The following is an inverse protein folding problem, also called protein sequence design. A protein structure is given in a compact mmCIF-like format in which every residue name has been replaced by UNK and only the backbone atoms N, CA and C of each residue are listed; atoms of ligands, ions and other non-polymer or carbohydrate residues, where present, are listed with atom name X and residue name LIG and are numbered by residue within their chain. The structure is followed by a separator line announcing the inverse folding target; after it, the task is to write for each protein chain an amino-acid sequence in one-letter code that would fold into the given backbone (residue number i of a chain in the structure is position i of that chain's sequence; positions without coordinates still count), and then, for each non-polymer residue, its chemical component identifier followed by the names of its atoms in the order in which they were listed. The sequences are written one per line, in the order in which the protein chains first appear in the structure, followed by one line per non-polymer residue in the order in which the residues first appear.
data_IF_449667522060
#
_entry.id   IF_449667522060
#
_cell.length_a   1.000
_cell.length_b   1.000
_cell.length_c   1.000
_cell.angle_alpha   90.00
_cell.angle_beta   90.00
_cell.angle_gamma   90.00
#
_symmetry.space_group_name_H-M   'P 1'
#
loop_
_entity.id
_entity.type
_entity.pdbx_description
1 polymer ?
#
# COMPACT_ATOMS: atom_id res chain seq x y z
N UNK A 1 29.42 6.20 19.16
CA UNK A 1 28.16 6.49 18.29
C UNK A 1 29.00 6.80 16.79
N UNK A 2 29.83 7.77 16.81
CA UNK A 2 30.61 8.36 15.56
C UNK A 2 31.54 6.83 14.89
N UNK A 3 32.20 5.80 14.73
CA UNK A 3 32.69 4.86 14.36
C UNK A 3 31.32 4.41 13.36
N UNK A 4 30.47 3.95 13.82
CA UNK A 4 29.22 3.36 13.49
C UNK A 4 29.15 4.26 12.16
N UNK A 5 28.72 5.04 12.58
CA UNK A 5 28.12 6.12 11.67
C UNK A 5 29.08 6.49 10.20
N UNK A 6 30.28 6.15 10.56
CA UNK A 6 31.16 6.04 9.31
C UNK A 6 31.11 4.64 8.73
N UNK A 7 30.63 4.30 9.40
CA UNK A 7 30.88 2.33 8.64
C UNK A 7 29.66 2.58 7.75
N UNK A 8 28.25 3.09 8.09
CA UNK A 8 27.32 3.37 7.20
C UNK A 8 26.88 4.43 6.01
N UNK A 9 28.28 5.43 6.23
CA UNK A 9 28.23 6.37 5.52
C UNK A 9 28.06 6.03 3.50
N UNK A 10 28.91 5.18 3.55
CA UNK A 10 29.09 4.70 2.08
C UNK A 10 27.82 4.21 1.49
N UNK A 11 27.21 3.52 2.58
CA UNK A 11 25.35 3.54 1.91
C UNK A 11 24.90 3.98 1.94
N UNK A 12 24.67 5.34 2.99
CA UNK A 12 23.90 6.18 2.92
C UNK A 12 24.17 7.30 1.97
N UNK A 13 25.32 7.45 1.48
CA UNK A 13 25.46 8.42 0.14
C UNK A 13 25.12 7.58 -1.05
N UNK A 14 25.18 6.29 -1.08
CA UNK A 14 24.28 5.38 -2.57
C UNK A 14 23.09 5.26 -2.62
N UNK A 15 22.49 5.46 -1.65
CA UNK A 15 21.18 5.35 -1.29
C UNK A 15 20.84 6.19 -1.68
N UNK A 16 21.30 7.81 -0.61
CA UNK A 16 20.89 9.21 -1.10
C UNK A 16 21.07 9.66 -2.45
N UNK A 17 22.01 9.36 -3.16
CA UNK A 17 22.60 9.38 -4.48
C UNK A 17 21.49 8.88 -5.17
N UNK A 18 20.76 7.09 -5.27
CA UNK A 18 19.62 6.78 -5.95
C UNK A 18 18.20 7.97 -5.75
N UNK A 19 18.43 8.13 -4.30
CA UNK A 19 17.16 8.99 -4.40
C UNK A 19 16.82 10.36 -5.41
N UNK A 20 18.43 11.14 -5.13
CA UNK A 20 18.08 12.23 -6.12
C UNK A 20 18.31 12.11 -7.00
N UNK A 21 18.84 11.20 -7.68
CA UNK A 21 18.74 10.60 -9.25
C UNK A 21 17.05 10.63 -9.68
N UNK A 22 16.84 9.62 -8.94
CA UNK A 22 15.64 9.33 -8.91
C UNK A 22 14.23 10.29 -8.95
N UNK A 23 14.42 11.25 -8.27
CA UNK A 23 13.48 12.49 -7.70
C UNK A 23 13.74 13.34 -9.23
N UNK A 24 14.89 13.26 -9.51
CA UNK A 24 14.99 14.72 -10.55
C UNK A 24 14.80 14.31 -11.90
N UNK A 25 14.81 12.78 -12.15
CA UNK A 25 14.24 12.00 -13.19
C UNK A 25 12.42 11.88 -13.26
N UNK A 26 11.85 12.00 -12.15
CA UNK A 26 10.65 11.68 -11.67
C UNK A 26 10.30 13.18 -12.10
N UNK A 27 10.61 14.89 -11.67
CA UNK A 27 10.71 15.64 -11.73
C UNK A 27 10.54 16.30 -13.20
N UNK A 28 11.61 15.53 -14.03
CA UNK A 28 11.90 16.05 -15.27
C UNK A 28 10.61 15.25 -16.13
N UNK A 29 10.57 14.11 -16.07
CA UNK A 29 9.35 13.37 -16.71
C UNK A 29 7.97 13.86 -16.37
N UNK A 30 7.84 14.25 -15.19
CA UNK A 30 6.55 15.14 -14.40
C UNK A 30 6.51 16.08 -15.29
N UNK A 31 7.39 17.23 -15.48
CA UNK A 31 7.33 18.49 -16.29
C UNK A 31 6.86 18.01 -17.88
N UNK A 32 7.31 17.20 -18.58
CA UNK A 32 7.52 16.68 -19.73
C UNK A 32 5.65 16.37 -20.24
N UNK A 33 5.47 15.88 -19.24
CA UNK A 33 3.82 15.66 -19.55
C UNK A 33 2.89 16.02 -18.68
N UNK A 34 3.31 17.35 -17.88
CA UNK A 34 2.53 18.02 -16.83
C UNK A 34 0.85 18.58 -17.94
N UNK A 35 0.99 19.17 -18.95
CA UNK A 35 -0.48 19.73 -19.57
C UNK A 35 -1.24 18.24 -20.33
N UNK A 36 -0.82 17.58 -20.48
CA UNK A 36 -0.97 16.11 -20.92
C UNK A 36 -1.96 15.51 -19.95
N UNK A 37 -1.43 15.00 -18.46
CA UNK A 37 -1.35 14.46 -17.43
C UNK A 37 -2.89 15.41 -17.08
N UNK A 38 -3.23 16.67 -17.32
CA UNK A 38 -4.27 17.34 -16.79
C UNK A 38 -5.66 16.63 -17.45
N UNK A 39 -5.46 15.81 -18.54
CA UNK A 39 -6.87 15.27 -19.27
C UNK A 39 -6.67 13.87 -19.30
N UNK A 40 -7.92 13.36 -18.66
CA UNK A 40 -8.44 12.24 -18.29
C UNK A 40 -8.62 11.32 -19.50
N UNK A 41 -9.03 11.29 -20.35
CA UNK A 41 -9.18 10.43 -21.83
C UNK A 41 -7.44 10.42 -22.33
N UNK A 42 -6.47 11.11 -22.14
CA UNK A 42 -5.08 11.22 -22.44
C UNK A 42 -4.56 10.11 -21.67
N UNK A 43 -4.54 10.59 -20.33
CA UNK A 43 -4.02 9.57 -19.23
C UNK A 43 -4.88 7.93 -19.30
N UNK A 44 -6.04 7.79 -19.35
CA UNK A 44 -6.46 6.40 -20.22
C UNK A 44 -6.15 5.63 -21.19
N UNK A 45 -5.60 6.18 -22.28
CA UNK A 45 -4.77 5.92 -23.21
C UNK A 45 -3.51 5.48 -23.04
N UNK A 46 -2.57 6.73 -22.34
CA UNK A 46 -1.05 6.40 -22.05
C UNK A 46 -1.10 5.72 -20.31
N UNK A 47 -2.12 5.21 -19.76
CA UNK A 47 -2.12 4.39 -18.52
C UNK A 47 -0.41 3.62 -18.16
N UNK A 48 -0.44 2.61 -19.42
CA UNK A 48 0.87 1.81 -19.35
C UNK A 48 2.11 3.09 -18.73
N UNK A 49 1.86 3.84 -19.44
CA UNK A 49 3.51 4.68 -19.95
C UNK A 49 3.72 5.28 -18.61
N UNK A 50 2.31 5.87 -18.23
CA UNK A 50 2.80 6.69 -16.79
C UNK A 50 2.80 5.65 -16.01
N UNK A 51 2.10 4.40 -15.70
CA UNK A 51 2.55 3.25 -14.60
C UNK A 51 4.32 3.00 -14.78
N UNK A 52 4.56 3.04 -15.73
CA UNK A 52 6.50 2.91 -16.32
C UNK A 52 7.38 3.77 -15.68
N UNK A 53 7.01 5.10 -16.86
CA UNK A 53 7.88 6.06 -16.87
C UNK A 53 7.38 6.96 -15.10
N UNK A 54 6.59 7.03 -14.35
CA UNK A 54 6.22 7.84 -13.10
C UNK A 54 5.69 6.51 -12.20
N UNK A 55 5.15 5.69 -11.91
CA UNK A 55 4.51 4.80 -10.95
C UNK A 55 5.57 4.06 -10.37
N UNK A 56 6.18 3.19 -11.60
CA UNK A 56 7.38 2.21 -10.90
C UNK A 56 8.41 2.71 -9.91
N UNK A 57 9.08 3.41 -11.02
CA UNK A 57 10.33 4.23 -10.71
C UNK A 57 9.88 5.35 -9.15
N UNK A 58 8.36 5.66 -8.83
CA UNK A 58 8.00 6.21 -7.41
C UNK A 58 8.05 5.51 -6.64
N UNK A 59 7.15 4.55 -6.56
CA UNK A 59 6.74 3.34 -5.82
C UNK A 59 7.98 2.36 -5.45
N UNK A 60 8.77 2.01 -6.44
CA UNK A 60 9.72 1.08 -5.56
C UNK A 60 11.43 1.26 -5.72
N UNK A 61 11.58 2.59 -6.49
CA UNK A 61 13.14 3.37 -6.21
C UNK A 61 12.35 4.26 -5.52
N UNK A 62 11.92 5.49 -5.47
CA UNK A 62 12.74 6.74 -4.91
C UNK A 62 11.85 6.42 -3.20
N UNK A 63 10.17 6.28 -3.23
CA UNK A 63 9.70 5.51 -2.10
C UNK A 63 10.35 4.92 -1.00
N UNK A 64 10.49 3.52 -1.33
CA UNK A 64 11.37 2.96 -0.37
C UNK A 64 12.82 3.55 0.30
N UNK A 65 13.61 3.78 -0.96
CA UNK A 65 14.68 4.36 -0.33
C UNK A 65 14.75 5.85 0.29
N UNK A 66 13.73 6.63 -0.06
CA UNK A 66 13.55 8.20 1.08
C UNK A 66 13.11 7.47 2.41
N UNK A 67 11.95 6.60 2.07
CA UNK A 67 11.24 6.39 3.69
C UNK A 67 12.56 5.54 4.64
N UNK A 68 13.24 4.40 4.14
CA UNK A 68 13.71 3.47 4.69
C UNK A 68 15.40 4.28 5.44
N UNK A 69 15.73 5.71 4.43
CA UNK A 69 16.78 6.41 5.24
C UNK A 69 16.31 6.96 5.97
N UNK A 70 15.11 7.73 6.37
CA UNK A 70 14.20 8.49 7.32
C UNK A 70 13.98 7.63 7.99
N UNK A 71 13.63 6.36 7.83
CA UNK A 71 12.65 5.90 9.49
C UNK A 71 13.88 4.52 10.07
N UNK A 72 14.17 4.02 9.16
CA UNK A 72 15.82 2.69 9.45
C UNK A 72 16.88 3.23 9.74
N UNK A 73 17.52 3.78 8.68
CA UNK A 73 18.98 4.15 9.08
C UNK A 73 19.13 5.21 10.24
N UNK A 74 18.72 5.42 10.88
CA UNK A 74 18.56 6.21 11.74
C UNK A 74 18.97 5.04 13.31
N UNK A 75 18.17 3.97 13.35
CA UNK A 75 18.02 2.78 14.07
C UNK A 75 18.33 1.87 13.70
N UNK A 76 19.38 1.96 12.55
CA UNK A 76 20.06 0.26 12.27
C UNK A 76 21.38 1.00 13.01
N UNK A 77 21.68 2.76 12.43
CA UNK A 77 23.26 3.32 12.98
C UNK A 77 22.93 3.44 14.83
N UNK A 78 21.94 3.38 15.21
CA UNK A 78 21.98 3.31 17.11
C UNK A 78 22.02 2.06 16.97
N UNK A 79 21.19 1.11 17.14
CA UNK A 79 21.56 -0.08 17.46
C UNK A 79 22.34 -1.02 16.63
N UNK A 80 23.03 -1.99 17.54
CA UNK A 80 24.05 -3.36 16.99
C UNK A 80 23.47 -4.60 16.84
N UNK A 81 22.56 -4.81 18.17
CA UNK A 81 21.72 -6.29 17.83
C UNK A 81 20.57 -5.63 18.24
N UNK A 82 19.26 -6.95 18.50
CA UNK A 82 18.49 -6.60 18.86
C UNK A 82 18.15 -6.86 20.19
N UNK A 83 18.14 -5.51 20.93
CA UNK A 83 17.77 -5.38 22.43
C UNK A 83 16.29 -5.24 22.47
N UNK A 84 15.65 -5.04 23.96
CA UNK A 84 14.55 -4.44 24.41
C UNK A 84 14.71 -2.78 24.11
N UNK A 85 15.70 -2.19 23.81
CA UNK A 85 15.87 -0.91 23.93
C UNK A 85 15.42 -0.80 22.03
N UNK A 86 16.31 -1.64 21.17
CA UNK A 86 16.01 -1.54 19.89
C UNK A 86 14.87 -2.03 19.35
N UNK A 87 13.64 -2.87 20.38
CA UNK A 87 13.02 -2.69 20.07
C UNK A 87 11.87 -1.90 20.17
N UNK A 88 12.17 -0.88 20.80
CA UNK A 88 11.08 0.20 21.41
C UNK A 88 11.37 1.18 20.32
N UNK A 89 12.56 1.41 19.87
CA UNK A 89 13.15 2.33 18.46
C UNK A 89 12.09 1.78 17.44
N UNK A 90 12.23 0.58 17.33
CA UNK A 90 11.51 0.09 16.53
C UNK A 90 9.82 0.29 15.84
N UNK A 91 8.96 -0.09 17.45
CA UNK A 91 7.60 -0.08 17.39
C UNK A 91 7.52 2.13 17.59
N UNK A 92 8.29 2.68 18.16
CA UNK A 92 8.09 3.77 17.55
C UNK A 92 8.23 4.39 16.40
N UNK A 93 9.63 4.13 15.56
CA UNK A 93 9.82 4.57 13.99
C UNK A 93 8.55 3.58 12.99
N UNK A 94 7.75 2.13 13.22
CA UNK A 94 7.09 1.96 12.98
C UNK A 94 5.71 2.82 13.04
N UNK A 95 5.24 3.23 13.94
CA UNK A 95 4.27 3.94 14.52
C UNK A 95 4.00 5.23 13.69
N UNK A 96 5.35 6.11 13.57
CA UNK A 96 5.60 7.33 12.77
C UNK A 96 5.27 7.01 11.42
N UNK A 97 6.09 6.11 10.69
CA UNK A 97 6.08 5.69 9.29
C UNK A 97 4.66 5.07 9.11
N UNK A 98 3.46 5.00 9.73
CA UNK A 98 2.48 4.07 9.63
C UNK A 98 1.14 5.65 9.80
N UNK A 99 1.46 6.44 10.41
CA UNK A 99 1.23 7.84 10.67
C UNK A 99 1.28 8.60 9.14
N UNK A 100 2.49 8.76 8.90
CA UNK A 100 2.80 9.57 7.83
C UNK A 100 1.86 9.09 6.66
N UNK A 101 1.87 7.65 6.55
CA UNK A 101 0.87 6.92 5.32
C UNK A 101 -0.73 7.25 5.69
N UNK A 102 -1.13 7.43 7.02
CA UNK A 102 -2.18 8.02 6.68
C UNK A 102 -2.82 9.25 6.51
N UNK A 103 -2.00 10.58 6.62
CA UNK A 103 -2.08 11.76 6.42
C UNK A 103 -1.74 12.02 4.56
N UNK A 104 -0.62 11.44 4.08
CA UNK A 104 -1.18 10.88 2.56
C UNK A 104 -1.71 10.20 1.69
N UNK A 105 -3.06 11.39 1.59
CA UNK A 105 -4.12 10.98 1.18
C UNK A 105 -4.35 11.54 -0.77
N UNK A 106 -3.88 10.39 -1.70
CA UNK A 106 -3.25 10.30 -2.86
C UNK A 106 -4.86 9.32 -3.77
N UNK A 107 -6.03 10.19 -4.27
CA UNK A 107 -7.16 9.64 -4.71
C UNK A 107 -5.95 9.24 -5.91
N UNK A 108 -5.98 7.84 -6.10
CA UNK A 108 -4.99 7.71 -7.47
C UNK A 108 -5.60 7.62 -8.92
N UNK A 109 -4.61 7.66 -9.74
CA UNK A 109 -4.94 7.45 -11.37
C UNK A 109 -6.24 6.98 -11.55
N UNK A 110 -6.18 5.71 -11.02
CA UNK A 110 -6.96 4.32 -11.16
C UNK A 110 -8.36 4.69 -10.28
N UNK A 111 -8.75 5.26 -9.19
CA UNK A 111 -9.90 5.81 -8.94
C UNK A 111 -10.37 6.45 -10.17
N UNK A 112 -9.86 7.75 -10.40
CA UNK A 112 -10.43 8.59 -11.43
C UNK A 112 -10.41 8.07 -12.74
N UNK A 113 -10.25 7.60 -13.48
CA UNK A 113 -10.60 6.30 -14.28
C UNK A 113 -11.35 5.53 -14.34
N UNK A 114 -11.94 4.68 -13.48
CA UNK A 114 -12.49 3.99 -12.84
C UNK A 114 -14.12 4.58 -12.55
N UNK A 115 -14.49 5.77 -12.07
CA UNK A 115 -15.13 6.54 -11.98
C UNK A 115 -15.93 6.91 -13.70
N UNK A 116 -14.94 7.30 -14.46
CA UNK A 116 -15.01 7.83 -15.55
C UNK A 116 -15.08 6.55 -16.20
N UNK A 117 -15.16 5.73 -16.34
CA UNK A 117 -15.77 4.14 -16.60
C UNK A 117 -17.43 3.82 -16.69
N UNK A 118 -17.49 4.26 -15.65
CA UNK A 118 -19.24 4.24 -14.90
C UNK A 118 -19.95 5.67 -15.24
N UNK A 119 -19.28 6.28 -15.87
CA UNK A 119 -20.16 7.37 -16.56
C UNK A 119 -20.24 8.50 -15.07
N UNK A 120 -19.90 8.45 -14.56
CA UNK A 120 -19.35 9.46 -13.16
C UNK A 120 -18.96 10.76 -13.15
N UNK A 121 -17.91 11.47 -13.93
CA UNK A 121 -17.19 12.18 -14.25
C UNK A 121 -17.98 13.16 -15.13
N UNK A 122 -18.15 14.41 -15.14
CA UNK A 122 -18.56 15.43 -15.78
C UNK A 122 -17.74 16.07 -16.62
N UNK A 123 -16.26 16.13 -16.60
CA UNK A 123 -15.26 16.87 -16.79
C UNK A 123 -14.14 15.86 -17.22
N UNK A 124 -13.17 16.38 -18.88
CA UNK A 124 -11.98 15.66 -18.92
C UNK A 124 -11.19 16.02 -17.78
N UNK A 125 -10.74 17.14 -16.99
CA UNK A 125 -10.14 17.68 -16.03
C UNK A 125 -10.03 16.49 -14.93
N UNK A 126 -8.43 16.14 -14.64
CA UNK A 126 -8.33 15.36 -13.77
C UNK A 126 -8.53 15.90 -12.25
N UNK A 127 -7.71 17.53 -12.24
CA UNK A 127 -8.00 17.98 -11.00
C UNK A 127 -9.60 18.35 -10.38
N UNK A 128 -10.27 18.79 -11.48
CA UNK A 128 -11.52 18.70 -11.18
C UNK A 128 -12.35 17.59 -10.90
N UNK A 129 -11.95 16.53 -11.52
CA UNK A 129 -12.41 14.78 -10.97
C UNK A 129 -12.36 14.84 -9.65
N UNK A 130 -10.85 14.84 -9.64
CA UNK A 130 -9.62 14.32 -7.72
C UNK A 130 -11.03 15.29 -7.42
N UNK A 131 -11.08 16.46 -7.19
CA UNK A 131 -11.87 16.78 -6.12
C UNK A 131 -13.28 16.67 -5.92
N UNK A 132 -13.57 16.56 -6.96
CA UNK A 132 -15.07 15.93 -6.96
C UNK A 132 -15.30 14.86 -5.81
N UNK A 133 -14.35 13.95 -6.60
CA UNK A 133 -14.59 12.40 -5.92
C UNK A 133 -14.42 12.33 -4.31
N UNK A 134 -13.26 13.54 -3.93
CA UNK A 134 -12.44 13.56 -2.81
C UNK A 134 -13.82 14.16 -1.80
N UNK A 135 -14.58 15.25 -2.65
CA UNK A 135 -16.14 15.27 -1.47
C UNK A 135 -17.16 14.18 -1.68
N UNK A 136 -17.29 13.38 -2.35
CA UNK A 136 -18.15 12.36 -2.43
C UNK A 136 -17.99 11.42 -1.67
N UNK A 137 -16.49 10.67 -1.46
CA UNK A 137 -16.05 9.55 -1.32
C UNK A 137 -15.61 9.79 0.20
N UNK A 138 -16.55 10.02 0.99
CA UNK A 138 -16.02 10.81 2.46
C UNK A 138 -16.12 9.20 3.24
N UNK A 139 -16.76 8.21 3.10
CA UNK A 139 -17.43 7.36 3.88
C UNK A 139 -16.17 5.89 3.55
N UNK A 140 -16.03 5.91 2.38
CA UNK A 140 -14.84 4.82 1.37
C UNK A 140 -13.41 5.01 1.70
N UNK A 141 -13.14 6.36 1.46
CA UNK A 141 -12.24 6.95 1.42
C UNK A 141 -11.33 6.85 3.00
N UNK A 142 -12.28 7.36 4.09
CA UNK A 142 -12.24 7.21 5.81
C UNK A 142 -11.85 5.56 5.86
N UNK A 143 -12.39 4.40 5.24
CA UNK A 143 -11.98 3.57 5.51
C UNK A 143 -10.84 2.86 4.99
N UNK A 144 -10.61 3.20 3.48
CA UNK A 144 -9.19 3.08 2.97
C UNK A 144 -7.82 3.73 3.90
N UNK A 145 -8.19 5.29 4.39
CA UNK A 145 -7.05 5.54 5.23
C UNK A 145 -6.87 5.26 6.39
N UNK A 146 -7.78 4.68 6.99
CA UNK A 146 -7.76 3.58 8.16
C UNK A 146 -6.88 2.22 8.27
N UNK A 147 -7.09 1.63 7.31
CA UNK A 147 -6.74 0.62 6.79
C UNK A 147 -4.99 0.29 6.21
N UNK A 148 -5.06 1.52 5.40
CA UNK A 148 -3.39 1.44 5.17
C UNK A 148 -2.32 1.64 6.19
N UNK A 149 -2.78 2.31 7.00
CA UNK A 149 -1.56 2.63 7.91
C UNK A 149 -1.32 1.20 8.74
N UNK A 150 -2.52 0.39 8.67
CA UNK A 150 -2.76 -0.86 9.90
C UNK A 150 -1.94 -1.90 8.83
N UNK A 151 -1.69 -1.88 7.40
CA UNK A 151 -0.87 -2.60 6.55
C UNK A 151 0.39 -2.50 6.55
N UNK A 152 0.40 -1.48 6.71
CA UNK A 152 2.08 -1.13 6.46
C UNK A 152 2.99 -0.71 7.47
N UNK A 153 1.91 -0.90 8.97
CA UNK A 153 2.51 -1.11 10.25
C UNK A 153 3.89 -2.24 10.03
N UNK A 154 2.83 -3.36 9.81
CA UNK A 154 4.02 -4.44 10.07
C UNK A 154 5.25 -4.36 9.12
N UNK A 155 4.70 -3.74 7.90
CA UNK A 155 6.14 -3.69 6.96
C UNK A 155 7.55 -2.73 7.47
N UNK A 156 7.21 -1.82 8.60
CA UNK A 156 8.20 -1.48 9.16
C UNK A 156 8.44 -1.90 10.44
N UNK A 157 7.94 -2.82 11.17
CA UNK A 157 8.25 -3.93 12.19
C UNK A 157 9.19 -4.36 11.58
N UNK A 158 8.75 -5.31 10.44
CA UNK A 158 10.06 -6.25 9.81
C UNK A 158 11.31 -5.73 9.16
N UNK A 159 10.89 -4.28 8.61
CA UNK A 159 12.00 -3.61 8.16
C UNK A 159 13.19 -3.25 9.16
N UNK A 160 12.54 -2.76 10.25
CA UNK A 160 12.98 -2.51 11.34
C UNK A 160 14.16 -3.62 12.31
N UNK A 161 13.22 -4.13 11.99
CA UNK A 161 14.01 -5.97 12.43
C UNK A 161 14.82 -6.55 11.80
N UNK A 162 14.96 -6.96 10.85
CA UNK A 162 15.93 -7.16 9.66
C UNK A 162 16.94 -6.23 9.43
N UNK A 163 16.36 -4.80 9.17
CA UNK A 163 17.56 -4.07 8.94
C UNK A 163 18.94 -3.92 10.07
N UNK A 164 18.22 -4.07 11.55
CA UNK A 164 19.13 -4.07 13.03
C UNK A 164 19.76 -5.59 12.64
N UNK A 165 18.91 -6.68 12.60
CA UNK A 165 19.55 -8.04 12.78
C UNK A 165 20.55 -8.28 12.34
N UNK A 166 20.47 -7.80 10.75
CA UNK A 166 21.66 -7.95 9.69
C UNK A 166 22.06 -6.51 9.66
N UNK A 167 22.80 -5.63 9.79
CA UNK A 167 23.13 -4.39 9.94
C UNK A 167 23.46 -4.03 9.08
N UNK A 168 22.00 -3.48 8.43
CA UNK A 168 22.14 -3.40 6.47
C UNK A 168 20.84 -2.22 6.39
N UNK A 169 21.23 -0.75 5.65
CA UNK A 169 20.14 -0.26 5.25
C UNK A 169 19.41 -0.87 3.97
N UNK A 170 20.62 -1.16 3.64
CA UNK A 170 19.78 -2.05 1.73
C UNK A 170 18.98 -3.29 2.05
N UNK A 171 19.29 -3.93 3.08
CA UNK A 171 18.17 -4.98 3.86
C UNK A 171 17.08 -4.40 3.59
N UNK A 172 16.63 -3.27 4.23
CA UNK A 172 15.42 -2.64 4.87
C UNK A 172 14.65 -2.32 3.63
N UNK A 173 15.92 -1.40 2.63
CA UNK A 173 15.39 -0.92 1.29
C UNK A 173 14.75 -2.02 0.43
N UNK A 174 15.34 -3.27 0.33
CA UNK A 174 14.71 -4.64 -0.49
C UNK A 174 13.67 -4.95 0.22
N UNK A 175 13.57 -5.08 1.45
CA UNK A 175 11.89 -5.33 2.26
C UNK A 175 10.77 -5.00 1.50
N UNK A 176 10.97 -2.99 1.77
CA UNK A 176 10.71 -2.22 1.10
C UNK A 176 10.11 -2.29 -0.22
N UNK A 177 10.73 -2.22 -0.83
CA UNK A 177 11.10 -2.48 -2.43
C UNK A 177 10.10 -4.23 -2.64
N UNK A 178 10.33 -5.34 -2.21
CA UNK A 178 9.57 -6.63 -2.24
C UNK A 178 8.46 -6.44 -1.78
N UNK A 179 7.65 -5.36 -0.75
CA UNK A 179 6.49 -5.77 -0.79
C UNK A 179 5.90 -4.67 -1.49
N UNK A 180 6.24 -3.58 -2.08
CA UNK A 180 5.65 -2.60 -3.05
C UNK A 180 5.35 -3.85 -4.53
N UNK A 181 6.52 -4.78 -4.90
CA UNK A 181 5.97 -5.48 -6.10
C UNK A 181 4.76 -6.53 -5.49
N UNK A 182 5.35 -7.24 -4.59
CA UNK A 182 4.44 -8.72 -4.09
C UNK A 182 3.02 -8.38 -3.25
N UNK A 183 2.77 -7.19 -2.45
CA UNK A 183 1.51 -6.78 -2.08
C UNK A 183 0.58 -6.80 -2.77
N UNK A 184 0.56 -6.05 -3.74
CA UNK A 184 -0.92 -6.05 -4.85
C UNK A 184 -0.84 -7.47 -4.91
N UNK A 185 0.01 -8.13 -4.99
CA UNK A 185 -0.72 -9.59 -5.80
C UNK A 185 -1.08 -10.36 -4.51
N UNK A 186 -0.58 -10.39 -3.55
CA UNK A 186 -0.98 -11.29 -2.65
C UNK A 186 -2.21 -10.61 -1.56
N UNK A 187 -2.62 -9.27 -1.99
CA UNK A 187 -3.86 -8.67 -1.46
C UNK A 187 -5.10 -9.21 -2.32
N UNK A 188 -4.47 -9.11 -4.08
CA UNK A 188 -5.54 -10.20 -5.05
C UNK A 188 -5.68 -11.48 -4.61
N UNK A 189 -4.70 -12.08 -4.16
CA UNK A 189 -5.12 -13.64 -3.78
C UNK A 189 -5.90 -14.40 -2.67
N UNK A 190 -5.66 -12.80 -1.82
CA UNK A 190 -6.42 -12.66 -0.29
C UNK A 190 -7.86 -12.50 -0.50
N UNK A 191 -8.23 -12.24 -1.29
CA UNK A 191 -9.43 -11.41 -1.36
C UNK A 191 -10.07 -12.45 -2.09
N UNK A 192 -9.38 -13.47 -2.75
CA UNK A 192 -10.31 -14.67 -3.68
C UNK A 192 -10.45 -16.03 -2.65
N UNK A 193 -9.41 -15.62 -1.78
CA UNK A 193 -9.49 -16.74 -0.66
C UNK A 193 -10.67 -16.62 0.05
N UNK A 194 -11.32 -14.82 0.32
CA UNK A 194 -12.18 -14.65 0.89
C UNK A 194 -13.27 -15.01 0.15
N UNK A 195 -13.48 -14.81 -0.88
CA UNK A 195 -14.65 -14.39 -1.83
C UNK A 195 -15.17 -16.59 -1.85
N UNK A 196 -14.30 -16.67 -1.95
CA UNK A 196 -14.25 -18.99 -1.68
C UNK A 196 -14.48 -19.52 -0.87
N UNK A 197 -14.20 -18.92 0.68
CA UNK A 197 -14.83 -19.09 1.47
C UNK A 197 -16.21 -18.61 1.85
N UNK A 198 -16.31 -17.12 1.73
CA UNK A 198 -17.51 -17.20 1.73
C UNK A 198 -18.82 -17.69 1.13
N UNK A 199 -18.78 -17.58 -0.36
CA UNK A 199 -19.36 -18.91 -0.82
C UNK A 199 -19.52 -20.02 -0.86
N UNK A 200 -18.11 -20.94 -0.18
CA UNK A 200 -18.32 -22.23 0.54
C UNK A 200 -19.43 -22.18 2.26
N UNK A 201 -19.17 -20.52 3.12
CA UNK A 201 -20.40 -20.59 4.12
C UNK A 201 -21.59 -20.53 3.35
N UNK A 202 -22.34 -19.77 2.67
CA UNK A 202 -23.64 -18.86 2.19
C UNK A 202 -24.14 -20.64 1.69
N UNK A 203 -23.10 -21.80 0.73
CA UNK A 203 -23.48 -23.01 0.67
C UNK A 203 -23.96 -24.02 1.26
N UNK A 204 -22.93 -24.06 2.70
CA UNK A 204 -23.10 -25.00 3.80
C UNK A 204 -24.18 -24.43 4.64
N UNK A 205 -24.72 -23.16 4.83
CA UNK A 205 -25.93 -22.10 5.05
C UNK A 205 -27.20 -22.60 5.18
N UNK A 206 -27.15 -23.08 3.13
CA UNK A 206 -28.31 -22.94 2.39
C UNK A 206 -28.52 -24.61 2.37
N UNK A 207 -27.66 -25.35 2.60
CA UNK A 207 -27.87 -27.01 3.03
C UNK A 207 -28.49 -26.74 4.26
N UNK A 208 -27.61 -26.17 5.55
CA UNK A 208 -28.56 -26.65 6.79
C UNK A 208 -30.00 -26.19 6.76
N UNK A 209 -29.99 -24.93 6.16
CA UNK A 209 -31.62 -24.05 6.83
C UNK A 209 -32.62 -25.60 5.41
N UNK A 210 -32.42 -25.27 4.36
CA UNK A 210 -32.44 -26.53 3.51
C UNK A 210 -33.06 -27.57 4.46
N UNK A 211 -31.89 -28.66 5.13
CA UNK A 211 -32.60 -29.68 5.63
C UNK A 211 -33.21 -29.44 6.66
N UNK A 212 -33.09 -28.43 7.29
CA UNK A 212 -33.86 -28.37 8.66
C UNK A 212 -35.48 -27.72 8.35
N UNK A 213 -35.90 -27.16 6.99
CA UNK A 213 -37.00 -27.03 6.54
C UNK A 213 -37.78 -28.09 6.43
N UNK A 214 -37.16 -29.02 5.61
CA UNK A 214 -37.58 -30.75 5.10
C UNK A 214 -38.08 -31.54 6.83
N UNK A 215 -37.14 -31.59 7.59
CA UNK A 215 -37.34 -32.16 8.89
C UNK A 215 -38.90 -31.44 9.51
N UNK A 216 -38.86 -30.01 9.21
CA UNK A 216 -40.62 -29.49 9.79
C UNK A 216 -41.11 -29.95 9.12
N UNK A 217 -41.36 -30.00 8.10
CA UNK A 217 -42.22 -30.56 6.66
C UNK A 217 -42.84 -31.63 7.20
N UNK A 218 -42.00 -32.56 7.25
CA UNK A 218 -41.92 -34.42 7.68
C UNK A 218 -42.61 -34.47 9.26
N UNK A 219 -42.17 -33.64 9.93
CA UNK A 219 -42.93 -33.43 11.51
C UNK A 219 -43.89 -32.94 11.45
N UNK A 220 -44.83 -32.24 10.46
CA UNK A 220 -45.65 -31.82 10.34
C UNK A 220 -46.96 -32.91 9.27
N UNK A 221 -46.51 -33.64 8.77
CA UNK A 221 -47.24 -34.59 7.98
C UNK A 221 -47.89 -35.71 8.63
N UNK A 222 -46.74 -36.27 9.67
CA UNK A 222 -46.87 -37.29 10.57
C UNK A 222 -47.67 -36.90 11.80
N UNK A 223 -48.01 -35.69 11.98
CA UNK A 223 -49.01 -35.11 12.90
C UNK A 223 -50.43 -35.16 12.23
N UNK A 224 -50.58 -35.24 11.16
CA UNK A 224 -52.20 -35.07 10.27
C UNK A 224 -52.60 -36.85 10.21
N UNK A 225 -51.64 -37.92 10.27
CA UNK A 225 -51.67 -39.43 10.07
C UNK A 225 -52.02 -39.74 11.29
#
# INVERSE_FOLDING_TARGET
MTERFFQFLPSIVVLTSIAIVTFVYLRLISKRFKERMKSIEWCKENQGKIIWLIGIPFQNVWAPVAEELVFRAPLIIVFSSISGNAWRGIWISSILFSLVHYFGKKITLFEVLSAKEKGDTKTDSLEAEVSDIQKKESKRVRITKFLHPVVVFPLGVLSGYYGIKYQSIWTSVGIHFLWNLVMPIIIVILVLIVMLAGAGIEEAWYELTYRWRRRRTNKRYERIR
#
